data_IF_648295971621
#
_entry.id   IF_648295971621
#
_cell.length_a   1.000
_cell.length_b   1.000
_cell.length_c   1.000
_cell.angle_alpha   90.00
_cell.angle_beta   90.00
_cell.angle_gamma   90.00
#
_symmetry.space_group_name_H-M   'P 1'
#
loop_
_entity.id
_entity.type
_entity.pdbx_description
1 polymer ?
#
# COMPACT_ATOMS: atom_id res chain seq x y z
N UNK A 1 -45.23 -55.51 13.55
CA UNK A 1 -44.59 -53.44 13.36
C UNK A 1 -43.31 -53.63 13.71
N UNK A 2 -42.32 -52.77 12.93
CA UNK A 2 -41.33 -52.62 13.30
C UNK A 2 -39.81 -53.08 11.97
N UNK A 3 -39.78 -53.12 11.31
CA UNK A 3 -38.65 -53.43 10.42
C UNK A 3 -38.47 -52.51 8.85
N UNK A 4 -39.29 -51.52 8.95
CA UNK A 4 -39.22 -50.49 7.70
C UNK A 4 -38.92 -49.17 7.55
N UNK A 5 -39.05 -48.70 8.91
CA UNK A 5 -38.08 -47.16 9.52
C UNK A 5 -36.75 -48.00 9.64
N UNK A 6 -36.35 -48.60 9.99
CA UNK A 6 -34.42 -48.27 10.27
C UNK A 6 -33.99 -48.17 9.17
N UNK A 7 -34.34 -48.61 8.06
CA UNK A 7 -33.68 -48.39 6.68
C UNK A 7 -33.55 -47.16 6.25
N UNK A 8 -34.94 -46.43 6.38
CA UNK A 8 -34.80 -44.94 5.53
C UNK A 8 -33.57 -44.01 6.45
N UNK A 9 -33.57 -44.45 8.12
CA UNK A 9 -32.65 -43.14 8.71
C UNK A 9 -30.95 -43.51 8.60
N UNK A 10 -30.72 -45.04 8.07
CA UNK A 10 -29.31 -45.48 7.92
C UNK A 10 -28.41 -44.66 6.31
N UNK A 11 -29.74 -44.40 5.28
CA UNK A 11 -29.61 -43.86 4.10
C UNK A 11 -29.38 -42.19 3.96
N UNK A 12 -30.29 -41.91 5.20
CA UNK A 12 -29.96 -40.43 5.47
C UNK A 12 -28.87 -39.70 5.85
N UNK A 13 -28.07 -40.65 6.82
CA UNK A 13 -27.12 -39.84 7.60
C UNK A 13 -25.45 -39.95 7.03
N UNK A 14 -26.02 -40.84 5.76
CA UNK A 14 -24.61 -41.08 5.21
C UNK A 14 -24.22 -39.80 3.51
N UNK A 15 -25.38 -39.34 3.61
CA UNK A 15 -25.62 -38.08 2.79
C UNK A 15 -25.25 -36.63 3.42
N UNK A 16 -24.93 -36.77 4.75
CA UNK A 16 -24.50 -35.15 5.57
C UNK A 16 -23.14 -35.46 5.29
N UNK A 17 -22.32 -36.32 5.45
CA UNK A 17 -20.60 -36.13 5.37
C UNK A 17 -20.18 -36.52 4.05
N UNK A 18 -20.31 -36.23 2.83
CA UNK A 18 -19.85 -35.45 1.54
C UNK A 18 -19.25 -34.60 1.17
N UNK A 19 -19.80 -33.19 2.14
CA UNK A 19 -19.45 -32.24 1.65
C UNK A 19 -18.12 -31.34 2.47
N UNK A 20 -17.31 -31.59 2.75
CA UNK A 20 -16.14 -31.46 3.30
C UNK A 20 -15.18 -32.07 2.68
N UNK A 21 -14.98 -31.71 1.47
CA UNK A 21 -13.52 -32.24 0.44
C UNK A 21 -13.07 -30.63 -0.11
N UNK A 22 -11.75 -30.17 0.92
CA UNK A 22 -11.35 -29.06 0.75
C UNK A 22 -11.27 -27.94 -0.26
N UNK A 23 -11.44 -26.84 -0.38
CA UNK A 23 -11.13 -25.52 -1.18
C UNK A 23 -9.38 -25.61 -1.04
N UNK A 24 -9.03 -26.13 -1.63
CA UNK A 24 -7.16 -26.56 -1.25
C UNK A 24 -6.86 -25.51 -2.12
N UNK A 25 -6.39 -24.06 -1.32
CA UNK A 25 -5.97 -22.99 -2.02
C UNK A 25 -5.14 -22.97 -3.62
N UNK A 26 -6.03 -22.36 -4.48
CA UNK A 26 -4.90 -22.23 -5.38
C UNK A 26 -4.87 -20.60 -5.49
N UNK A 27 -3.65 -20.09 -4.31
CA UNK A 27 -2.94 -19.59 -4.61
C UNK A 27 -1.48 -19.19 -5.04
N UNK A 28 -1.16 -20.41 -5.83
CA UNK A 28 0.01 -20.65 -6.54
C UNK A 28 0.45 -20.11 -8.07
N UNK A 29 -0.45 -19.73 -8.74
CA UNK A 29 -0.49 -20.27 -10.39
C UNK A 29 -1.20 -18.43 -10.46
N UNK A 30 -1.82 -17.88 -9.56
CA UNK A 30 -2.32 -16.38 -10.03
C UNK A 30 -1.17 -15.20 -10.30
N UNK A 31 -0.16 -15.68 -9.72
CA UNK A 31 1.40 -14.75 -9.73
C UNK A 31 2.35 -14.96 -11.29
N UNK A 32 1.61 -15.93 -11.54
CA UNK A 32 2.40 -16.29 -13.45
C UNK A 32 2.23 -15.12 -13.98
N UNK A 33 1.05 -14.82 -14.27
CA UNK A 33 0.27 -13.88 -14.92
C UNK A 33 1.02 -12.15 -14.83
N UNK A 34 1.74 -12.00 -14.38
CA UNK A 34 2.14 -10.61 -13.66
C UNK A 34 4.00 -10.90 -14.27
N UNK A 35 4.36 -9.49 -15.10
CA UNK A 35 5.69 -8.89 -14.80
C UNK A 35 6.50 -9.53 -14.10
N UNK A 36 7.58 -9.65 -14.24
CA UNK A 36 8.80 -9.61 -12.89
C UNK A 36 8.93 -8.75 -11.96
N UNK A 37 8.75 -7.57 -11.60
CA UNK A 37 8.58 -6.57 -11.04
C UNK A 37 6.97 -7.03 -10.17
N UNK A 38 6.00 -6.93 -10.25
CA UNK A 38 4.67 -7.44 -9.56
C UNK A 38 5.63 -8.86 -8.69
N UNK A 39 5.77 -9.58 -10.12
CA UNK A 39 5.86 -10.85 -9.23
C UNK A 39 7.10 -10.73 -8.16
N UNK A 40 7.73 -10.46 -8.10
CA UNK A 40 8.79 -9.95 -7.07
C UNK A 40 7.90 -9.31 -6.02
N UNK A 41 7.70 -8.45 -6.17
CA UNK A 41 6.74 -7.62 -4.57
C UNK A 41 6.11 -8.68 -4.02
N UNK A 42 5.23 -9.51 -4.74
CA UNK A 42 4.17 -10.66 -4.38
C UNK A 42 4.76 -11.83 -3.63
N UNK A 43 6.36 -12.29 -3.87
CA UNK A 43 6.92 -13.53 -3.47
C UNK A 43 7.74 -12.41 -2.27
N UNK A 44 8.25 -11.33 -1.94
CA UNK A 44 8.87 -10.44 -1.41
C UNK A 44 7.27 -10.95 -0.14
N UNK A 45 6.20 -10.21 -0.27
CA UNK A 45 5.12 -10.75 0.51
C UNK A 45 5.16 -11.74 0.93
N UNK A 46 5.32 -12.82 0.32
CA UNK A 46 5.13 -14.07 0.74
C UNK A 46 6.21 -14.41 1.88
N UNK A 47 7.11 -13.93 1.45
CA UNK A 47 8.48 -14.51 2.29
C UNK A 47 8.44 -13.51 3.89
N UNK A 48 7.61 -12.49 3.94
CA UNK A 48 7.51 -11.63 5.07
C UNK A 48 6.19 -12.13 5.79
N UNK A 49 5.65 -13.27 5.42
CA UNK A 49 4.33 -14.03 5.70
C UNK A 49 5.10 -15.11 6.82
N UNK A 50 5.79 -15.78 5.75
CA UNK A 50 6.61 -16.96 6.54
C UNK A 50 7.48 -16.42 7.91
N UNK A 51 8.22 -15.41 8.00
CA UNK A 51 8.85 -14.59 8.75
C UNK A 51 7.43 -14.42 9.98
N UNK A 52 6.55 -13.62 9.47
CA UNK A 52 5.43 -13.59 10.35
C UNK A 52 5.01 -14.40 11.52
N UNK A 53 4.85 -15.82 10.38
CA UNK A 53 4.43 -17.50 11.13
C UNK A 53 5.62 -17.91 11.78
N UNK A 54 6.98 -17.79 11.31
CA UNK A 54 8.15 -18.24 12.16
C UNK A 54 8.33 -17.70 13.54
N UNK A 55 8.03 -16.66 13.78
CA UNK A 55 7.88 -15.60 14.63
C UNK A 55 6.75 -15.59 15.85
N UNK A 56 5.65 -16.16 15.22
CA UNK A 56 4.33 -16.66 15.87
C UNK A 56 4.42 -18.62 16.28
N UNK A 57 5.41 -18.86 15.54
CA UNK A 57 5.37 -20.11 15.88
C UNK A 57 6.64 -20.81 17.27
N UNK A 58 7.33 -19.57 17.50
CA UNK A 58 8.63 -19.63 18.64
C UNK A 58 7.77 -19.13 19.67
N UNK A 59 6.24 -18.03 19.49
CA UNK A 59 5.70 -17.28 20.71
C UNK A 59 6.86 -16.32 20.87
N UNK A 60 7.58 -15.30 20.22
CA UNK A 60 8.42 -14.63 20.05
C UNK A 60 7.06 -13.07 19.92
N UNK A 61 6.07 -13.33 19.31
CA UNK A 61 5.13 -12.20 19.39
C UNK A 61 3.41 -12.88 19.46
N UNK A 62 3.03 -11.87 20.09
CA UNK A 62 1.50 -11.84 20.43
C UNK A 62 0.45 -12.24 19.49
N UNK A 63 -1.12 -12.94 19.57
CA UNK A 63 -1.70 -13.40 18.83
C UNK A 63 -2.05 -11.49 18.08
N UNK A 64 -2.00 -10.86 18.67
CA UNK A 64 -2.46 -9.21 18.03
C UNK A 64 -1.84 -8.84 16.97
N UNK A 65 -0.37 -9.19 17.36
CA UNK A 65 0.54 -8.73 16.45
C UNK A 65 0.67 -9.35 14.72
N UNK A 66 0.63 -10.83 15.34
CA UNK A 66 -0.08 -11.81 14.48
C UNK A 66 -0.43 -11.35 13.53
N UNK A 67 -1.79 -11.57 13.72
CA UNK A 67 -3.03 -10.82 13.44
C UNK A 67 -3.20 -9.53 12.14
N UNK A 68 -2.17 -8.76 13.05
CA UNK A 68 -2.26 -7.44 12.63
C UNK A 68 -1.34 -7.16 11.48
N UNK A 69 -0.05 -7.92 11.05
CA UNK A 69 0.53 -7.67 10.47
C UNK A 69 0.69 -9.41 9.43
N UNK A 70 -0.34 -10.08 9.71
CA UNK A 70 -0.64 -10.56 8.47
C UNK A 70 -1.73 -10.26 7.37
N UNK A 71 -2.40 -9.14 8.48
CA UNK A 71 -3.35 -8.79 7.83
C UNK A 71 -3.38 -7.42 6.80
N UNK A 72 -2.26 -7.08 7.43
CA UNK A 72 -1.23 -6.09 6.52
C UNK A 72 -0.80 -6.42 5.21
N UNK A 73 0.21 -7.60 5.25
CA UNK A 73 0.54 -8.46 4.15
C UNK A 73 -0.07 -8.58 3.27
N UNK A 74 -2.07 -9.14 3.57
CA UNK A 74 -2.64 -9.32 2.51
C UNK A 74 -3.23 -7.67 2.19
N UNK A 75 -3.43 -7.03 3.05
CA UNK A 75 -3.57 -5.69 2.31
C UNK A 75 -2.63 -4.90 0.88
N UNK A 76 -1.40 -5.37 1.28
CA UNK A 76 -0.66 -4.84 0.35
C UNK A 76 -0.70 -5.83 -0.91
N UNK A 77 -0.77 -6.88 -0.63
CA UNK A 77 -1.30 -7.94 -1.69
C UNK A 77 -2.26 -8.01 -2.96
N UNK A 78 -3.75 -7.43 -2.03
CA UNK A 78 -4.66 -7.43 -2.77
C UNK A 78 -4.17 -6.04 -3.20
N UNK A 79 -3.77 -4.59 -2.87
CA UNK A 79 -3.75 -3.34 -3.62
C UNK A 79 -2.49 -3.70 -4.63
N UNK A 80 -1.22 -4.33 -4.56
CA UNK A 80 -0.60 -4.85 -5.35
C UNK A 80 -1.26 -5.06 -6.90
N UNK A 81 -1.81 -6.39 -6.40
CA UNK A 81 -2.34 -7.19 -7.59
C UNK A 81 -4.13 -6.26 -8.44
N UNK A 82 -4.18 -5.25 -7.67
CA UNK A 82 -5.12 -4.05 -8.12
C UNK A 82 -4.21 -3.40 -9.04
N UNK A 83 -3.11 -2.62 -8.52
CA UNK A 83 -2.55 -1.97 -9.60
C UNK A 83 -2.27 -2.51 -10.79
N UNK A 84 -1.73 -3.68 -10.26
CA UNK A 84 -1.14 -4.51 -11.71
C UNK A 84 -2.10 -4.82 -12.69
N UNK A 85 -3.43 -5.36 -12.37
CA UNK A 85 -4.69 -5.41 -12.88
C UNK A 85 -4.95 -4.31 -13.85
N UNK A 86 -5.58 -3.17 -13.07
CA UNK A 86 -5.80 -1.73 -13.60
C UNK A 86 -4.77 -1.56 -14.44
N UNK A 87 -3.56 -1.33 -13.91
CA UNK A 87 -2.68 0.06 -15.13
C UNK A 87 -2.27 -1.39 -16.23
N UNK A 88 -2.44 -2.54 -16.49
CA UNK A 88 -2.02 -3.75 -17.53
C UNK A 88 -0.20 -3.42 -17.44
N UNK A 89 0.21 -2.54 -16.03
CA UNK A 89 2.10 -2.28 -16.59
C UNK A 89 2.62 -3.89 -15.57
N UNK A 90 3.65 -3.46 -15.78
CA UNK A 90 4.23 -4.60 -14.36
C UNK A 90 4.87 -3.07 -13.94
N UNK A 91 4.52 -1.94 -13.47
CA UNK A 91 5.04 -0.82 -12.68
C UNK A 91 4.48 -0.63 -11.08
N UNK A 92 5.03 -1.07 -10.18
CA UNK A 92 4.23 -0.94 -8.69
C UNK A 92 5.19 -0.27 -8.03
N UNK A 93 4.51 1.02 -7.49
CA UNK A 93 5.09 1.81 -6.38
C UNK A 93 5.58 1.07 -5.46
N UNK A 94 6.62 1.74 -4.30
CA UNK A 94 6.89 1.32 -3.17
C UNK A 94 5.40 1.46 -2.23
N UNK A 95 4.75 0.12 -2.02
CA UNK A 95 3.66 0.29 -0.88
C UNK A 95 3.96 -0.05 0.39
N UNK A 96 3.20 0.89 0.80
CA UNK A 96 3.30 1.27 2.52
C UNK A 96 0.97 1.27 3.31
N UNK A 97 1.42 -0.09 4.11
CA UNK A 97 -0.24 -0.08 4.24
C UNK A 97 0.00 -0.15 5.72
N UNK A 98 -0.93 0.69 6.17
CA UNK A 98 -1.12 1.27 8.20
C UNK A 98 -2.49 1.24 8.50
N UNK A 99 -2.73 0.79 10.13
CA UNK A 99 -3.90 1.03 10.23
C UNK A 99 -3.64 2.66 10.84
N UNK A 100 -5.03 3.21 10.91
CA UNK A 100 -5.12 4.17 11.56
C UNK A 100 -5.17 5.31 12.08
N UNK A 101 -4.24 3.96 13.89
CA UNK A 101 -3.64 4.24 15.03
C UNK A 101 -2.49 4.36 14.44
N UNK A 102 -1.84 3.93 13.60
CA UNK A 102 -0.44 3.84 12.80
C UNK A 102 0.15 4.71 12.09
N UNK A 103 -0.84 5.70 11.70
CA UNK A 103 -0.34 6.57 10.87
C UNK A 103 0.97 7.87 10.83
N UNK A 104 0.55 7.83 12.52
CA UNK A 104 2.20 8.22 12.86
C UNK A 104 3.34 7.67 12.70
N UNK A 105 3.47 6.59 12.09
CA UNK A 105 4.79 5.59 11.74
C UNK A 105 5.12 6.18 10.60
N UNK A 106 4.33 7.21 9.49
CA UNK A 106 5.01 7.25 8.00
C UNK A 106 4.65 8.61 8.04
N UNK A 107 3.14 9.23 8.17
CA UNK A 107 2.89 10.68 8.48
C UNK A 107 3.69 11.67 9.55
N UNK A 108 4.60 12.78 9.56
CA UNK A 108 4.63 13.71 10.79
C UNK A 108 3.57 14.20 11.03
N UNK A 109 2.81 14.37 10.51
CA UNK A 109 1.36 15.53 10.21
C UNK A 109 0.08 14.34 10.33
N UNK A 110 -0.04 13.21 10.77
CA UNK A 110 -1.19 12.76 10.34
C UNK A 110 -2.64 13.27 10.14
N UNK A 111 -3.19 12.87 8.96
CA UNK A 111 -4.45 13.84 8.72
C UNK A 111 -5.55 12.92 9.62
N UNK A 112 -7.04 13.47 9.66
CA UNK A 112 -7.84 12.75 9.59
C UNK A 112 -8.16 11.30 9.04
N UNK A 113 -8.38 10.26 9.04
CA UNK A 113 -8.74 9.13 7.89
C UNK A 113 -9.59 9.26 7.26
N UNK A 114 -10.86 10.14 7.41
CA UNK A 114 -12.26 10.30 6.78
C UNK A 114 -12.03 11.44 5.83
N UNK A 115 -10.66 12.36 6.22
CA UNK A 115 -10.57 13.29 5.20
C UNK A 115 -9.79 13.21 3.63
N UNK A 116 -9.22 11.70 3.94
CA UNK A 116 -8.40 11.02 2.80
C UNK A 116 -8.84 10.81 1.35
N UNK A 117 -8.48 11.38 0.45
CA UNK A 117 -8.91 10.73 -0.89
C UNK A 117 -7.73 10.31 -1.51
N UNK A 118 -8.52 9.48 -2.50
CA UNK A 118 -7.87 8.44 -3.52
C UNK A 118 -6.89 9.58 -4.44
N UNK A 119 -5.40 9.21 -4.81
CA UNK A 119 -4.55 10.09 -5.80
C UNK A 119 -4.15 11.45 -4.70
N UNK A 120 -4.41 11.44 -3.55
CA UNK A 120 -4.51 12.76 -2.65
C UNK A 120 -2.52 12.66 -2.32
N UNK A 121 -1.47 13.50 -2.10
CA UNK A 121 -0.24 13.54 -1.94
C UNK A 121 -0.41 13.78 -0.77
N UNK A 122 0.45 13.27 0.26
CA UNK A 122 0.65 13.92 1.44
C UNK A 122 1.73 14.07 1.94
N UNK A 123 2.58 15.57 2.40
CA UNK A 123 3.99 15.43 2.87
C UNK A 123 4.90 15.49 1.38
N UNK A 124 4.51 15.44 0.05
CA UNK A 124 5.06 15.59 -0.91
C UNK A 124 5.99 13.96 -0.56
N UNK A 125 5.36 13.10 -0.06
CA UNK A 125 6.25 11.73 0.27
C UNK A 125 5.06 10.62 0.00
N UNK A 126 4.14 10.47 0.09
CA UNK A 126 2.96 9.70 0.30
C UNK A 126 1.59 10.04 -0.64
N UNK A 127 1.56 8.93 -1.44
CA UNK A 127 0.48 8.80 -2.46
C UNK A 127 -0.79 8.11 -1.96
N UNK A 128 -1.88 8.91 -1.70
CA UNK A 128 -2.74 7.94 -0.50
C UNK A 128 -3.65 7.29 -1.62
N UNK A 129 -3.70 5.54 -1.61
CA UNK A 129 -4.33 4.76 -3.01
C UNK A 129 -5.46 4.15 -2.70
N UNK A 130 -6.18 4.12 -1.17
CA UNK A 130 -7.51 3.48 -0.49
C UNK A 130 -7.04 2.76 0.34
N UNK A 131 -8.51 2.24 0.76
CA UNK A 131 -8.58 1.49 1.99
C UNK A 131 -8.76 -0.19 1.24
N UNK A 132 -7.85 -0.92 2.09
CA UNK A 132 -8.02 -2.19 1.87
C UNK A 132 -8.87 -3.02 2.91
N UNK A 133 -9.66 -3.72 3.44
CA UNK A 133 -10.45 -4.22 4.42
C UNK A 133 -9.56 -5.64 4.39
N UNK A 134 -8.95 -5.87 5.34
CA UNK A 134 -7.89 -7.26 5.75
C UNK A 134 -8.68 -7.99 7.00
N UNK A 135 -9.39 -7.91 7.63
CA UNK A 135 -9.84 -8.03 9.10
C UNK A 135 -10.44 -6.64 9.42
N UNK A 136 -9.53 -6.08 9.39
CA UNK A 136 -9.72 -4.32 9.74
C UNK A 136 -8.90 -3.35 8.82
N UNK A 137 -9.63 -2.15 8.81
CA UNK A 137 -9.11 -0.90 7.95
C UNK A 137 -7.60 -0.67 7.76
N UNK A 138 -7.25 -1.06 6.41
CA UNK A 138 -5.87 -0.68 6.23
C UNK A 138 -6.05 0.40 5.25
N UNK A 139 -5.16 1.20 5.10
CA UNK A 139 -5.09 2.94 4.43
C UNK A 139 -3.69 2.58 4.03
N UNK A 140 -3.42 2.27 2.24
CA UNK A 140 -2.20 2.09 1.50
C UNK A 140 -2.24 3.23 0.62
N UNK A 141 -1.09 3.05 0.91
CA UNK A 141 -0.21 4.67 0.18
C UNK A 141 0.97 3.95 -0.47
N UNK A 142 1.35 4.81 -1.77
CA UNK A 142 2.48 4.41 -2.23
C UNK A 142 3.58 5.50 -2.23
N UNK A 143 4.77 5.55 -2.01
CA UNK A 143 6.05 6.57 -2.28
C UNK A 143 6.20 7.19 -3.42
N UNK A 144 5.84 8.43 -3.26
CA UNK A 144 6.51 8.74 -4.54
C UNK A 144 8.31 8.79 -4.81
N UNK A 145 8.44 8.90 -6.25
CA UNK A 145 9.74 8.52 -6.60
C UNK A 145 10.38 9.90 -6.51
N UNK A 146 11.61 9.68 -6.25
CA UNK A 146 12.41 11.23 -5.87
C UNK A 146 12.10 11.87 -7.55
N UNK A 147 11.72 11.81 -8.75
CA UNK A 147 11.42 12.86 -9.78
C UNK A 147 10.41 13.68 -9.72
N UNK A 148 8.64 12.38 -9.09
CA UNK A 148 7.57 13.07 -8.81
C UNK A 148 7.95 13.82 -7.67
N UNK A 149 8.76 13.93 -6.49
CA UNK A 149 8.72 14.42 -5.47
C UNK A 149 8.98 16.06 -6.14
N UNK A 150 10.65 15.96 -6.98
CA UNK A 150 11.04 16.98 -7.03
C UNK A 150 10.17 17.88 -7.92
N UNK A 151 9.30 17.80 -8.88
CA UNK A 151 8.07 18.01 -9.81
C UNK A 151 7.41 18.66 -8.44
N UNK A 152 7.04 18.15 -7.69
CA UNK A 152 6.06 18.82 -6.58
C UNK A 152 6.42 19.81 -5.76
N UNK A 153 8.01 19.48 -5.86
CA UNK A 153 8.48 20.56 -4.88
C UNK A 153 7.97 21.85 -5.96
N UNK A 154 9.01 21.99 -6.95
CA UNK A 154 9.12 22.84 -8.15
C UNK A 154 7.81 23.60 -8.22
N UNK A 155 6.76 23.08 -8.34
CA UNK A 155 5.34 22.91 -8.80
C UNK A 155 4.89 24.46 -7.12
N UNK A 156 5.46 24.12 -6.16
CA UNK A 156 4.80 24.19 -4.95
C UNK A 156 5.42 25.86 -4.93
N UNK A 157 7.12 26.04 -5.50
CA UNK A 157 7.66 26.94 -5.06
C UNK A 157 7.22 28.04 -6.36
N UNK A 158 6.84 27.63 -7.29
CA UNK A 158 6.29 29.06 -8.51
C UNK A 158 4.85 29.25 -7.83
N UNK A 159 4.19 28.60 -7.24
CA UNK A 159 3.02 29.04 -6.97
C UNK A 159 3.08 30.08 -6.21
N UNK A 160 3.93 29.47 -4.82
CA UNK A 160 4.55 30.72 -3.95
C UNK A 160 4.54 31.77 -4.10
N UNK A 161 5.24 32.38 -5.25
CA UNK A 161 6.41 33.05 -5.74
C UNK A 161 5.32 34.15 -6.89
N UNK A 162 4.33 33.18 -7.34
CA UNK A 162 3.13 34.30 -8.06
C UNK A 162 2.23 35.01 -7.43
N UNK A 163 1.73 34.22 -6.06
CA UNK A 163 0.81 35.03 -5.47
C UNK A 163 1.48 35.79 -4.29
N UNK A 164 3.08 36.26 -4.42
CA UNK A 164 3.41 37.20 -4.21
C UNK A 164 3.72 38.71 -4.90
N UNK A 165 2.44 38.64 -5.86
CA UNK A 165 2.85 39.64 -7.03
C UNK A 165 1.37 40.49 -7.22
N UNK A 166 1.19 41.29 -5.71
CA UNK A 166 0.02 42.19 -6.14
C UNK A 166 0.38 43.11 -5.11
N UNK A 167 1.37 43.94 -5.39
CA UNK A 167 1.09 45.10 -4.33
C UNK A 167 2.36 45.91 -5.63
N UNK A 168 1.70 47.07 -6.29
CA UNK A 168 1.98 47.89 -7.14
C UNK A 168 2.89 48.95 -6.56
N UNK A 169 4.70 48.81 -6.81
CA UNK A 169 4.86 50.27 -6.65
C UNK A 169 5.88 50.08 -7.98
N UNK A 170 6.08 50.66 -8.89
CA UNK A 170 7.30 50.70 -9.82
C UNK A 170 8.13 51.73 -9.59
N UNK A 171 9.32 51.97 -9.82
CA UNK A 171 10.47 53.09 -10.12
C UNK A 171 11.96 52.14 -10.41
N UNK A 172 12.85 52.24 -11.00
CA UNK A 172 13.90 52.16 -11.62
C UNK A 172 15.09 52.23 -10.85
N UNK A 173 15.68 51.31 -11.07
CA UNK A 173 16.86 51.52 -11.78
C UNK A 173 18.07 50.37 -11.68
N UNK A 174 18.87 50.13 -12.86
CA UNK A 174 19.92 49.41 -13.22
C UNK A 174 21.28 50.35 -13.03
N UNK A 175 22.48 49.75 -12.26
CA UNK A 175 23.21 49.66 -13.46
C UNK A 175 24.73 48.97 -12.72
N UNK A 176 25.12 48.07 -13.59
CA UNK A 176 27.03 48.02 -14.27
C UNK A 176 27.60 46.70 -13.13
N UNK A 177 27.49 45.60 -13.96
CA UNK A 177 28.88 44.90 -14.38
C UNK A 177 29.97 45.45 -13.62
N UNK A 178 30.81 44.80 -12.43
CA UNK A 178 32.43 44.78 -12.87
C UNK A 178 32.86 43.08 -12.54
N UNK A 179 33.70 42.53 -13.15
CA UNK A 179 34.40 41.13 -13.39
C UNK A 179 35.83 41.65 -12.53
N UNK A 180 35.84 40.72 -11.41
CA UNK A 180 37.06 40.71 -11.39
C UNK A 180 37.61 38.96 -11.28
N UNK A 181 38.58 38.70 -12.12
CA UNK A 181 40.00 37.45 -11.62
C UNK A 181 41.08 38.36 -11.37
N UNK A 182 41.26 37.50 -10.42
CA UNK A 182 43.21 37.64 -9.87
C UNK A 182 43.64 36.50 -9.50
N UNK A 183 44.37 36.01 -10.21
CA UNK A 183 45.72 34.59 -10.04
C UNK A 183 46.35 35.04 -9.44
N UNK A 184 46.75 33.74 -8.53
CA UNK A 184 48.45 33.51 -8.15
C UNK A 184 48.96 34.36 -7.68
N UNK A 185 50.09 34.16 -6.81
CA UNK A 185 51.00 32.54 -6.99
C UNK A 185 50.85 31.22 -5.95
#
# INVERSE_FOLDING_TARGET
>A
MNSRCLFSCLLGALFILSAAVGVSAQTGNDEEQYGPVVRAYLGYLKNEQEVVDDRASRHEVNRAYYRRNSNRIRALRQMATRIATDTQNDYLPELEAVAADEFRLILQQPPRSESLRIGEVLQTTFRYLGVVRAGEPFYVFARLDPYEQSELIEKTQITSTNDSGSIANPVQTRPITRARRVTSP
#
